data_IF_359124435300
#
_entry.id   IF_359124435300
#
_cell.length_a   1.000
_cell.length_b   1.000
_cell.length_c   1.000
_cell.angle_alpha   90.00
_cell.angle_beta   90.00
_cell.angle_gamma   90.00
#
_symmetry.space_group_name_H-M   'P 1'
#
loop_
_entity.id
_entity.type
_entity.pdbx_description
1 polymer ?
#
# COMPACT_ATOMS: atom_id res chain seq x y z
N UNK A 1 10.62 2.74 -24.37
CA UNK A 1 10.35 3.84 -22.62
C UNK A 1 9.49 4.51 -22.46
N UNK A 2 8.01 4.23 -23.16
CA UNK A 2 6.92 5.33 -23.60
C UNK A 2 5.67 4.83 -23.14
N UNK A 3 5.72 3.66 -22.63
CA UNK A 3 4.39 3.06 -21.99
C UNK A 3 3.89 3.42 -20.65
N UNK A 4 4.90 4.05 -19.99
CA UNK A 4 5.06 4.63 -18.27
C UNK A 4 3.91 5.80 -18.44
N UNK A 5 4.52 6.96 -19.28
CA UNK A 5 3.90 8.42 -18.89
C UNK A 5 2.51 8.77 -19.32
N UNK A 6 2.14 7.49 -20.19
CA UNK A 6 0.25 7.80 -21.12
C UNK A 6 -0.19 6.55 -20.09
N UNK A 7 0.48 6.16 -19.23
CA UNK A 7 -0.48 5.00 -17.78
C UNK A 7 -0.88 5.98 -16.57
N UNK A 8 0.04 6.71 -16.43
CA UNK A 8 0.00 7.69 -15.00
C UNK A 8 -1.35 8.96 -15.79
N UNK A 9 -1.12 9.55 -16.75
CA UNK A 9 -2.26 10.55 -17.46
C UNK A 9 -3.71 9.46 -17.59
N UNK A 10 -3.98 8.53 -17.37
CA UNK A 10 -5.32 7.87 -17.23
C UNK A 10 -5.68 7.76 -15.81
N UNK A 11 -4.24 7.61 -15.13
CA UNK A 11 -4.94 7.81 -13.42
C UNK A 11 -5.44 9.03 -12.97
N UNK A 12 -5.18 10.19 -13.73
CA UNK A 12 -5.14 11.33 -13.46
C UNK A 12 -6.80 11.97 -14.13
N UNK A 13 -7.57 11.31 -14.66
CA UNK A 13 -8.89 11.44 -15.18
C UNK A 13 -9.85 11.72 -14.25
N UNK A 14 -10.50 12.80 -13.77
CA UNK A 14 -11.44 13.18 -12.50
C UNK A 14 -12.91 11.86 -12.93
N UNK A 15 -13.05 10.96 -13.91
CA UNK A 15 -14.10 10.30 -13.72
C UNK A 15 -13.93 8.94 -12.90
N UNK A 16 -12.35 8.40 -12.98
CA UNK A 16 -11.83 7.12 -12.76
C UNK A 16 -11.55 7.04 -11.24
N UNK A 17 -11.66 8.15 -10.23
CA UNK A 17 -11.91 8.29 -9.23
C UNK A 17 -12.60 7.41 -8.06
N UNK A 18 -13.49 6.54 -8.54
CA UNK A 18 -14.23 6.27 -8.15
C UNK A 18 -14.37 4.82 -8.16
N UNK A 19 -12.87 4.00 -8.75
CA UNK A 19 -12.96 2.16 -8.83
C UNK A 19 -11.56 1.63 -8.44
N UNK A 20 -11.67 1.97 -7.29
CA UNK A 20 -10.46 1.69 -6.16
C UNK A 20 -10.41 0.11 -6.11
N UNK A 21 -9.79 -0.96 -7.16
CA UNK A 21 -9.98 -2.33 -6.44
C UNK A 21 -8.67 -2.48 -5.96
N UNK A 22 -8.29 -1.77 -5.11
CA UNK A 22 -6.70 -2.18 -4.16
C UNK A 22 -6.28 -3.15 -3.65
N UNK A 23 -7.33 -4.19 -3.11
CA UNK A 23 -7.23 -5.45 -2.86
C UNK A 23 -6.53 -6.65 -3.53
N UNK A 24 -7.06 -6.71 -5.07
CA UNK A 24 -7.16 -7.32 -6.23
C UNK A 24 -5.59 -6.53 -7.15
N UNK A 25 -5.58 -5.31 -7.20
CA UNK A 25 -4.04 -5.07 -7.46
C UNK A 25 -2.78 -4.75 -6.50
N UNK A 26 -3.08 -5.50 -4.98
CA UNK A 26 -1.94 -5.84 -4.07
C UNK A 26 -1.88 -6.88 -3.97
N UNK A 27 -2.90 -7.89 -4.52
CA UNK A 27 -2.48 -9.53 -4.60
C UNK A 27 -2.20 -9.84 -5.94
N UNK A 28 -2.43 -8.89 -7.25
CA UNK A 28 -1.67 -9.12 -8.14
C UNK A 28 0.06 -8.68 -8.36
N UNK A 29 0.23 -7.55 -7.49
CA UNK A 29 1.67 -7.12 -7.46
C UNK A 29 2.28 -8.09 -6.45
N UNK A 30 1.71 -9.22 -5.51
CA UNK A 30 2.52 -9.81 -4.19
C UNK A 30 2.38 -10.51 -4.99
N UNK A 31 1.56 -11.28 -5.69
CA UNK A 31 2.25 -12.98 -6.77
C UNK A 31 3.32 -12.57 -7.85
N UNK A 32 3.35 -11.22 -8.31
CA UNK A 32 4.45 -11.11 -9.09
C UNK A 32 5.67 -10.95 -8.36
N UNK A 33 5.45 -10.32 -7.62
CA UNK A 33 7.07 -9.89 -6.67
C UNK A 33 7.16 -11.45 -5.77
N UNK A 34 6.45 -11.88 -5.16
CA UNK A 34 6.99 -13.32 -4.81
C UNK A 34 7.74 -14.04 -5.60
N UNK A 35 7.44 -14.56 -6.61
CA UNK A 35 8.45 -15.44 -7.58
C UNK A 35 9.84 -15.11 -8.15
N UNK A 36 9.89 -13.95 -7.72
CA UNK A 36 11.16 -13.26 -7.78
C UNK A 36 12.34 -13.33 -6.99
N UNK A 37 13.80 -14.14 -7.66
CA UNK A 37 14.84 -14.31 -6.84
C UNK A 37 15.60 -13.15 -5.55
N UNK A 38 14.99 -11.93 -5.88
CA UNK A 38 15.92 -11.27 -5.14
C UNK A 38 15.75 -11.15 -3.63
N UNK A 39 16.39 -11.22 -2.90
CA UNK A 39 16.26 -11.76 -1.71
C UNK A 39 15.62 -10.60 -0.82
N UNK A 40 15.80 -9.53 -1.62
CA UNK A 40 14.87 -8.57 -0.98
C UNK A 40 13.58 -7.67 -1.56
N UNK A 41 12.70 -7.48 -1.28
CA UNK A 41 11.19 -7.65 -1.76
C UNK A 41 10.58 -6.46 -1.47
N UNK A 42 10.46 -5.30 -1.54
CA UNK A 42 9.48 -4.23 -1.25
C UNK A 42 8.35 -3.91 -1.89
N UNK A 43 7.16 -4.10 -1.57
CA UNK A 43 6.41 -3.52 -2.09
C UNK A 43 5.70 -2.13 -1.57
N UNK A 44 5.68 -1.25 -2.41
CA UNK A 44 5.19 0.06 -2.01
C UNK A 44 3.85 0.14 -2.56
N UNK A 45 3.07 0.68 -1.94
CA UNK A 45 1.53 1.64 -1.98
C UNK A 45 1.92 2.96 -2.42
N UNK A 46 1.40 3.68 -3.60
CA UNK A 46 0.76 4.82 -3.87
C UNK A 46 -0.66 4.69 -4.06
N UNK A 47 -1.31 5.66 -2.99
CA UNK A 47 -2.97 5.60 -3.27
C UNK A 47 -3.27 7.17 -2.61
N UNK A 48 -4.64 7.84 -3.62
CA UNK A 48 -4.70 9.39 -2.74
C UNK A 48 -6.33 8.83 -2.28
N UNK A 49 -6.80 7.40 -1.99
CA UNK A 49 -8.06 7.44 -1.48
C UNK A 49 -8.31 6.01 -0.34
N UNK A 50 -9.18 5.80 -0.07
CA UNK A 50 -9.75 4.57 0.46
C UNK A 50 -10.30 3.93 -0.76
N UNK A 51 -10.45 2.27 -0.27
CA UNK A 51 -11.04 1.35 -2.06
C UNK A 51 -12.73 2.00 -1.76
N UNK A 52 -13.08 2.03 -2.99
CA UNK A 52 -14.40 2.53 -3.40
C UNK A 52 -14.45 1.92 -4.73
N UNK A 53 -15.78 1.12 -5.02
CA UNK A 53 -16.29 1.66 -6.01
C UNK A 53 -18.01 0.98 -5.88
N UNK A 54 -18.28 1.95 -6.26
CA UNK A 54 -19.66 2.19 -6.97
C UNK A 54 -20.51 0.72 -7.51
N UNK A 55 -20.12 0.15 -8.05
CA UNK A 55 -20.32 -1.09 -8.98
C UNK A 55 -20.79 -2.03 -7.74
N UNK A 56 -19.78 -1.87 -7.10
CA UNK A 56 -19.63 -3.42 -6.20
C UNK A 56 -20.13 -2.72 -4.52
N UNK A 57 -20.49 -1.50 -4.18
CA UNK A 57 -21.13 -1.33 -3.37
C UNK A 57 -22.72 -1.15 -3.34
N UNK A 58 -23.15 -1.33 -5.43
CA UNK A 58 -24.82 -1.41 -5.14
C UNK A 58 -25.02 -2.95 -5.05
N UNK A 59 -24.39 -3.43 -4.76
CA UNK A 59 -25.30 -4.80 -4.73
C UNK A 59 -24.59 -5.82 -3.33
N UNK A 60 -22.96 -5.28 -2.81
CA UNK A 60 -23.08 -5.97 -1.37
C UNK A 60 -22.56 -4.96 0.08
N UNK A 61 -22.76 -5.43 1.02
CA UNK A 61 -22.61 -4.74 2.22
C UNK A 61 -21.64 -3.70 1.78
N UNK A 62 -21.83 -2.16 2.41
CA UNK A 62 -20.63 -1.23 2.30
C UNK A 62 -19.42 -1.22 2.83
N UNK A 63 -19.04 -1.97 2.98
CA UNK A 63 -17.71 -2.32 3.64
C UNK A 63 -16.97 -3.76 2.75
N UNK A 64 -17.30 -3.91 2.31
CA UNK A 64 -16.68 -5.13 1.24
C UNK A 64 -15.63 -4.76 0.85
N UNK A 65 -15.51 -4.31 0.06
CA UNK A 65 -13.80 -3.55 -0.07
C UNK A 65 -13.08 -3.13 0.41
N UNK A 66 -13.58 -2.56 2.14
CA UNK A 66 -12.66 -2.26 3.06
C UNK A 66 -12.33 -3.70 3.65
N UNK A 67 -13.41 -4.47 4.03
CA UNK A 67 -12.52 -5.69 4.43
C UNK A 67 -11.87 -6.45 3.45
N UNK A 68 -12.14 -6.27 1.87
CA UNK A 68 -11.20 -7.44 1.66
C UNK A 68 -10.07 -6.97 1.22
N UNK A 69 -9.61 -5.26 1.40
CA UNK A 69 -8.33 -4.97 1.26
C UNK A 69 -7.64 -5.22 2.84
N UNK A 70 -8.63 -4.97 3.44
CA UNK A 70 -7.87 -5.31 5.15
C UNK A 70 -7.49 -6.98 5.28
N UNK A 71 -8.34 -7.51 4.76
CA UNK A 71 -7.56 -8.99 4.32
C UNK A 71 -6.28 -9.53 3.61
N UNK A 72 -6.48 -8.53 2.73
CA UNK A 72 -5.13 -8.77 1.46
C UNK A 72 -4.07 -8.22 2.35
N UNK A 73 -3.76 -6.86 2.52
CA UNK A 73 -2.86 -6.03 3.17
C UNK A 73 -2.57 -7.06 4.43
N UNK A 74 -3.40 -8.05 5.53
CA UNK A 74 -2.76 -8.45 6.99
C UNK A 74 -2.30 -9.71 5.96
N UNK A 75 -2.87 -10.67 4.69
CA UNK A 75 -2.07 -11.59 4.43
C UNK A 75 -0.45 -11.50 3.35
N UNK A 76 -0.01 -10.14 3.32
CA UNK A 76 0.73 -9.61 2.75
C UNK A 76 1.87 -9.04 4.21
N UNK A 77 1.18 -8.40 4.62
CA UNK A 77 2.25 -7.93 5.96
C UNK A 77 2.77 -9.37 7.48
N UNK A 78 2.30 -10.06 6.92
CA UNK A 78 2.40 -11.85 7.53
C UNK A 78 3.80 -12.61 7.25
N UNK A 79 3.60 -12.23 5.51
CA UNK A 79 4.99 -12.80 5.25
C UNK A 79 6.02 -12.18 5.09
N UNK A 80 6.97 -12.70 6.07
CA UNK A 80 8.63 -12.17 6.33
C UNK A 80 8.98 -12.14 5.07
N UNK A 81 9.11 -12.41 3.86
CA UNK A 81 9.74 -12.08 2.54
C UNK A 81 9.46 -11.27 2.34
N UNK A 82 8.74 -10.24 2.35
CA UNK A 82 8.01 -8.81 2.08
C UNK A 82 7.61 -8.06 2.41
N UNK A 83 8.69 -6.51 2.29
CA UNK A 83 8.45 -5.50 2.91
C UNK A 83 7.10 -4.38 2.42
N UNK A 84 5.93 -4.49 2.86
CA UNK A 84 4.70 -3.76 2.69
C UNK A 84 4.93 -2.27 3.54
N UNK A 85 4.69 -1.13 2.18
CA UNK A 85 4.78 0.30 2.96
C UNK A 85 3.79 0.98 1.92
N UNK A 86 3.12 1.75 2.27
CA UNK A 86 1.90 2.64 1.34
C UNK A 86 2.24 4.51 2.12
N UNK A 87 2.32 5.01 0.71
CA UNK A 87 1.94 6.21 0.79
C UNK A 87 0.42 6.99 0.59
N UNK A 88 0.11 7.71 1.32
CA UNK A 88 -1.47 8.27 1.24
C UNK A 88 -1.26 9.47 0.87
N UNK A 89 -1.71 10.07 -0.44
CA UNK A 89 -2.04 11.59 -0.97
C UNK A 89 -3.39 12.09 -0.73
N UNK A 90 -3.00 12.87 0.27
CA UNK A 90 -4.38 13.53 0.62
C UNK A 90 -5.38 12.68 1.67
N UNK A 91 -5.19 11.97 1.80
CA UNK A 91 -6.00 10.38 2.30
C UNK A 91 -5.12 9.50 3.58
N UNK A 92 -5.45 9.47 4.67
CA UNK A 92 -5.23 8.83 5.98
C UNK A 92 -5.24 7.22 5.42
N UNK A 93 -4.02 6.68 4.95
CA UNK A 93 -3.96 5.60 4.71
C UNK A 93 -3.38 4.56 6.11
N UNK A 94 -2.55 5.64 7.05
CA UNK A 94 -1.98 4.50 8.23
C UNK A 94 -3.33 3.40 8.89
N UNK A 95 -4.97 3.76 8.46
CA UNK A 95 -5.83 2.88 8.76
C UNK A 95 -5.70 1.68 8.29
N UNK A 96 -5.24 1.43 7.29
CA UNK A 96 -5.12 0.22 6.55
C UNK A 96 -3.78 -0.38 6.78
N UNK A 97 -2.30 0.21 6.49
CA UNK A 97 -1.04 -0.08 6.46
C UNK A 97 -0.43 -0.25 7.41
N UNK A 98 0.65 -1.03 7.89
CA UNK A 98 1.24 -0.86 9.32
C UNK A 98 2.31 0.39 9.03
N UNK A 99 2.93 -0.01 7.87
CA UNK A 99 4.31 1.05 7.93
C UNK A 99 3.48 1.87 6.49
N UNK A 100 3.15 3.81 6.83
CA UNK A 100 2.53 4.42 5.89
C UNK A 100 2.67 6.02 6.19
N UNK A 101 2.95 6.70 5.31
CA UNK A 101 3.54 8.56 5.34
C UNK A 101 1.78 8.78 4.52
N UNK A 102 1.43 9.91 4.88
CA UNK A 102 0.39 10.67 4.26
C UNK A 102 1.25 11.97 3.97
N UNK A 103 1.04 12.47 2.27
CA UNK A 103 1.35 13.40 2.30
C UNK A 103 0.38 14.04 1.43
N UNK A 104 0.47 15.59 1.90
CA UNK A 104 -0.95 16.46 1.40
C UNK A 104 -1.33 16.87 -0.40
N UNK A 105 0.00 16.52 -1.29
CA UNK A 105 -0.05 16.95 -2.06
C UNK A 105 1.02 16.16 -2.89
N UNK A 106 0.69 15.65 -4.19
CA UNK A 106 1.52 14.72 -4.54
C UNK A 106 3.29 15.59 -5.11
N UNK A 107 3.51 16.70 -5.28
CA UNK A 107 4.89 17.25 -5.35
C UNK A 107 6.12 16.88 -4.44
N UNK A 108 5.07 16.53 -2.90
CA UNK A 108 5.94 16.13 -1.85
C UNK A 108 6.14 14.63 -1.97
N UNK A 109 6.00 13.56 -3.29
CA UNK A 109 5.79 12.61 -3.20
C UNK A 109 7.22 11.90 -3.41
N UNK A 110 7.85 12.68 -4.03
CA UNK A 110 9.20 12.23 -4.41
C UNK A 110 10.49 12.27 -2.88
N UNK A 111 9.90 13.17 -2.27
CA UNK A 111 10.32 13.20 -0.85
C UNK A 111 10.06 11.88 -0.12
N UNK A 112 8.71 11.91 0.18
CA UNK A 112 8.17 10.54 0.84
C UNK A 112 8.05 9.51 0.58
N UNK A 113 8.78 9.35 -0.92
CA UNK A 113 9.94 7.99 -1.46
C UNK A 113 11.17 8.05 -0.74
N UNK A 114 11.80 9.36 -0.98
CA UNK A 114 12.88 8.89 -0.76
C UNK A 114 13.30 8.51 0.95
N UNK A 115 12.08 9.34 1.56
CA UNK A 115 11.94 8.83 3.36
C UNK A 115 11.65 7.74 3.92
N UNK A 116 10.66 7.01 3.20
CA UNK A 116 10.76 5.71 2.87
C UNK A 116 11.32 4.63 2.65
N UNK A 117 12.18 5.05 1.41
CA UNK A 117 13.28 3.85 1.00
C UNK A 117 14.42 4.04 2.05
N UNK A 118 14.64 5.17 2.84
CA UNK A 118 15.65 5.45 3.73
C UNK A 118 15.44 4.59 5.29
N UNK A 119 14.01 4.57 5.28
CA UNK A 119 13.68 4.36 6.56
C UNK A 119 13.84 2.64 6.58
N UNK A 120 13.54 2.04 5.19
CA UNK A 120 13.96 0.76 5.40
C UNK A 120 15.20 0.17 5.17
N UNK A 121 16.05 1.10 4.76
CA UNK A 121 17.42 0.75 5.06
C UNK A 121 18.41 0.86 6.65
N UNK A 122 17.49 1.79 7.41
CA UNK A 122 17.61 1.55 8.80
C UNK A 122 17.27 0.92 9.70
N UNK A 123 18.08 0.04 10.09
CA UNK A 123 18.29 -1.14 11.02
C UNK A 123 17.38 -1.12 12.33
N UNK A 124 16.98 0.34 12.52
CA UNK A 124 16.29 0.61 14.01
C UNK A 124 15.16 0.51 13.90
N UNK A 125 13.97 0.33 12.64
CA UNK A 125 12.96 -0.13 12.24
C UNK A 125 12.41 -1.63 12.41
N UNK A 126 13.79 -2.36 12.32
CA UNK A 126 13.29 -3.73 12.38
C UNK A 126 13.24 -4.36 13.98
N UNK A 127 14.20 -3.67 15.06
CA UNK A 127 14.19 -4.21 16.16
C UNK A 127 13.32 -3.55 17.12
N UNK A 128 12.64 -1.77 16.57
CA UNK A 128 11.07 -1.46 17.01
C UNK A 128 10.18 -2.79 17.50
N UNK A 129 10.01 -3.11 16.26
CA UNK A 129 8.97 -4.07 16.19
C UNK A 129 8.85 -5.80 16.79
N UNK A 130 10.35 -5.97 17.04
CA UNK A 130 10.91 -6.84 18.13
C UNK A 130 10.16 -7.11 19.38
N UNK A 131 10.62 -5.76 19.70
CA UNK A 131 10.61 -5.02 21.41
C UNK A 131 9.02 -5.11 22.02
N UNK A 132 8.26 -4.82 20.53
CA UNK A 132 7.17 -4.48 20.66
C UNK A 132 6.15 -5.92 20.82
N UNK A 133 6.33 -7.13 20.13
CA UNK A 133 5.97 -8.35 20.21
C UNK A 133 6.21 -9.23 21.77
N UNK A 134 7.94 -8.73 22.41
CA UNK A 134 7.90 -9.02 23.57
C UNK A 134 7.49 -8.46 24.62
N UNK A 135 6.90 -7.27 24.12
CA UNK A 135 6.02 -6.88 25.64
C UNK A 135 4.62 -7.19 25.40
N UNK A 136 3.90 -7.86 24.46
CA UNK A 136 2.82 -8.61 24.72
C UNK A 136 1.94 -9.41 25.35
N UNK A 137 3.70 -10.24 25.39
CA UNK A 137 3.42 -11.78 25.84
C UNK A 137 3.98 -12.33 26.88
N UNK A 138 3.75 -11.14 27.89
CA UNK A 138 4.18 -11.68 29.07
C UNK A 138 3.35 -10.71 30.11
#
# INVERSE_FOLDING_TARGET
METLKRNLGLMLREGLLKENIDGEALEWAYSRLITRPEQRKILMVISDGAPVDDSTLSVNAGNYLERHLKQVIQKIEIDPSIELTAIGIGHDVNRYYRRAVTIVDAEQLGGAITEQLAGLFDEEFKTSNVRKKIKVNN
#
